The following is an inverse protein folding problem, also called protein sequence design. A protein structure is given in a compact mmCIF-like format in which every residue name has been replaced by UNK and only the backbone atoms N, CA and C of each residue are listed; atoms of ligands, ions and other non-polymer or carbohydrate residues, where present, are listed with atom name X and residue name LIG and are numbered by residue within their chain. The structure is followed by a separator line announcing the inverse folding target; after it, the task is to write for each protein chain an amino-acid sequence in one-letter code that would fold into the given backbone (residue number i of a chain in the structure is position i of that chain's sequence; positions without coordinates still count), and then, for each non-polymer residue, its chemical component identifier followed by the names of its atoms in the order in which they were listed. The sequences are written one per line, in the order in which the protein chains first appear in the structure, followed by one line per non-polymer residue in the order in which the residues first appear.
data_IF_827229053058
#
_entry.id   IF_827229053058
#
_cell.length_a   1.000
_cell.length_b   1.000
_cell.length_c   1.000
_cell.angle_alpha   90.00
_cell.angle_beta   90.00
_cell.angle_gamma   90.00
#
_symmetry.space_group_name_H-M   'P 1'
#
loop_
_entity.id
_entity.type
_entity.pdbx_description
1 polymer ?
#
# COMPACT_ATOMS: atom_id res chain seq x y z
N UNK A 1 -21.38 61.99 -13.01
CA UNK A 1 -19.90 61.67 -12.71
C UNK A 1 -19.63 60.58 -11.62
N UNK A 2 -20.69 59.95 -10.99
CA UNK A 2 -20.56 59.15 -9.79
C UNK A 2 -20.07 57.52 -10.27
N UNK A 3 -20.99 57.39 -11.58
CA UNK A 3 -21.09 55.63 -11.56
C UNK A 3 -19.54 54.65 -12.07
N UNK A 4 -18.60 55.44 -12.32
CA UNK A 4 -17.34 55.19 -12.97
C UNK A 4 -16.27 54.87 -12.22
N UNK A 5 -16.38 55.62 -10.54
CA UNK A 5 -15.94 55.44 -9.38
C UNK A 5 -16.24 53.92 -8.79
N UNK A 6 -17.21 53.89 -8.91
CA UNK A 6 -18.26 52.94 -8.30
C UNK A 6 -18.00 51.45 -8.87
N UNK A 7 -17.79 51.62 -10.46
CA UNK A 7 -17.08 50.34 -11.26
C UNK A 7 -15.73 50.09 -11.07
N UNK A 8 -14.56 51.19 -10.97
CA UNK A 8 -13.55 50.85 -10.10
C UNK A 8 -13.40 50.34 -9.14
N UNK A 9 -13.98 51.07 -7.94
CA UNK A 9 -14.20 50.15 -6.50
C UNK A 9 -14.66 48.83 -6.65
N UNK A 10 -15.75 48.65 -7.13
CA UNK A 10 -16.25 46.95 -7.56
C UNK A 10 -15.06 46.22 -8.41
N UNK A 11 -14.72 46.78 -9.27
CA UNK A 11 -13.40 45.97 -9.43
C UNK A 11 -12.14 45.97 -9.10
N UNK A 12 -11.37 47.24 -8.28
CA UNK A 12 -10.77 46.93 -7.51
C UNK A 12 -11.13 45.67 -6.70
N UNK A 13 -12.02 45.90 -5.59
CA UNK A 13 -12.01 44.54 -4.76
C UNK A 13 -12.48 43.37 -5.38
N UNK A 14 -12.85 43.10 -6.36
CA UNK A 14 -13.12 41.93 -6.90
C UNK A 14 -11.59 41.28 -7.46
N UNK A 15 -10.61 42.27 -7.56
CA UNK A 15 -9.22 42.11 -7.80
C UNK A 15 -8.28 41.41 -6.53
N UNK A 16 -8.35 42.68 -5.90
CA UNK A 16 -7.93 41.91 -4.47
C UNK A 16 -8.89 41.18 -3.55
N UNK A 17 -9.50 40.58 -3.34
CA UNK A 17 -10.75 39.30 -3.09
C UNK A 17 -10.18 38.36 -4.12
N UNK A 18 -9.59 38.11 -5.32
CA UNK A 18 -9.50 36.96 -5.89
C UNK A 18 -7.54 36.66 -5.98
N UNK A 19 -6.89 37.78 -6.10
CA UNK A 19 -5.61 37.50 -5.83
C UNK A 19 -5.44 36.61 -4.56
N UNK A 20 -6.32 37.47 -3.16
CA UNK A 20 -5.76 36.51 -1.33
C UNK A 20 -6.53 35.18 -1.90
N UNK A 21 -7.70 34.78 -3.13
CA UNK A 21 -8.34 33.28 -2.66
C UNK A 21 -7.37 32.54 -3.55
N UNK A 22 -6.41 33.07 -4.85
CA UNK A 22 -5.50 32.43 -5.49
C UNK A 22 -4.16 31.93 -4.64
N UNK A 23 -3.63 33.31 -4.01
CA UNK A 23 -2.43 33.02 -2.69
C UNK A 23 -2.71 32.00 -1.73
N UNK A 24 -4.04 32.27 -1.28
CA UNK A 24 -4.49 30.93 0.17
C UNK A 24 -4.72 29.89 -0.59
N UNK A 25 -5.16 29.49 -1.33
CA UNK A 25 -5.24 28.61 -2.91
C UNK A 25 -3.57 27.29 -2.80
N UNK A 26 -2.76 28.28 -3.18
CA UNK A 26 -1.23 27.88 -3.58
C UNK A 26 -1.11 27.71 -2.36
N UNK A 27 -1.23 28.80 -1.19
CA UNK A 27 -0.60 28.16 0.25
C UNK A 27 -1.22 26.65 0.59
N UNK A 28 -2.41 26.63 0.90
CA UNK A 28 -3.00 25.23 0.91
C UNK A 28 -2.57 24.30 0.10
N UNK A 29 -2.39 24.42 -1.27
CA UNK A 29 -1.71 22.90 -1.79
C UNK A 29 -0.73 22.58 -1.61
N UNK A 30 0.29 23.47 -1.05
CA UNK A 30 1.80 23.31 -0.88
C UNK A 30 1.81 22.83 0.52
N UNK A 31 0.97 22.85 1.52
CA UNK A 31 1.23 22.47 2.92
C UNK A 31 0.35 21.32 2.53
N UNK A 32 -0.61 20.86 1.48
CA UNK A 32 -1.00 19.61 1.47
C UNK A 32 0.08 18.58 0.74
N UNK A 33 0.46 18.98 -0.40
CA UNK A 33 2.21 18.37 -0.35
C UNK A 33 2.87 18.03 0.32
N UNK A 34 3.08 18.76 1.47
CA UNK A 34 4.15 18.42 2.40
C UNK A 34 3.56 17.97 3.42
N UNK A 35 1.95 17.36 3.99
CA UNK A 35 1.73 16.37 4.85
C UNK A 35 1.55 15.22 3.89
N UNK A 36 1.31 15.13 2.51
CA UNK A 36 1.36 13.85 1.65
C UNK A 36 3.17 13.32 1.84
N UNK A 37 3.82 14.10 1.47
CA UNK A 37 5.21 13.76 1.36
C UNK A 37 5.70 13.33 2.80
N UNK A 38 5.25 13.78 4.23
CA UNK A 38 5.92 13.29 5.51
C UNK A 38 4.70 12.34 5.55
N UNK A 39 4.01 12.32 5.01
CA UNK A 39 2.91 10.88 5.79
C UNK A 39 3.26 9.42 4.23
N UNK A 40 3.95 9.68 3.12
CA UNK A 40 4.49 8.82 2.17
C UNK A 40 6.31 8.70 3.23
N UNK A 41 6.85 9.72 3.62
CA UNK A 41 8.19 9.04 4.31
C UNK A 41 7.58 8.33 5.50
N UNK A 42 6.64 8.65 6.10
CA UNK A 42 6.56 7.82 7.46
C UNK A 42 5.79 6.22 6.81
N UNK A 43 5.46 5.69 6.06
CA UNK A 43 4.86 5.04 5.87
C UNK A 43 6.29 4.16 4.74
N UNK A 44 7.19 4.89 4.48
CA UNK A 44 7.79 4.15 4.30
C UNK A 44 8.62 3.50 4.63
N UNK A 45 9.36 4.44 5.82
CA UNK A 45 9.74 3.65 7.19
C UNK A 45 9.46 2.05 7.63
N UNK A 46 8.29 2.54 8.02
CA UNK A 46 7.35 1.75 8.28
C UNK A 46 7.25 0.31 7.29
N UNK A 47 7.18 0.34 6.27
CA UNK A 47 7.58 -0.87 5.19
C UNK A 47 9.30 -1.32 5.30
N UNK A 48 9.91 -0.68 4.78
CA UNK A 48 11.08 -0.71 5.37
C UNK A 48 10.88 -1.64 6.04
N UNK A 49 10.74 -1.21 8.03
CA UNK A 49 10.86 -2.36 9.14
C UNK A 49 10.50 -3.53 8.86
N UNK A 50 9.60 -3.57 8.19
CA UNK A 50 8.25 -4.90 7.60
C UNK A 50 9.33 -5.52 6.51
N UNK A 51 9.88 -5.06 5.81
CA UNK A 51 10.71 -5.89 4.80
C UNK A 51 12.37 -6.18 5.52
N UNK A 52 12.60 -5.60 6.16
CA UNK A 52 13.65 -6.28 6.83
C UNK A 52 13.34 -7.12 7.91
N UNK A 53 12.27 -6.89 8.86
CA UNK A 53 11.62 -8.11 9.55
C UNK A 53 11.43 -9.34 9.09
N UNK A 54 10.70 -9.35 7.92
CA UNK A 54 10.48 -10.76 6.92
C UNK A 54 11.71 -11.26 6.59
N UNK A 55 12.63 -9.82 6.31
CA UNK A 55 13.82 -11.05 5.92
C UNK A 55 14.49 -11.40 6.61
N UNK A 56 14.66 -11.15 8.15
CA UNK A 56 15.47 -11.43 8.97
C UNK A 56 14.60 -12.76 9.56
N UNK A 57 13.27 -13.21 9.36
CA UNK A 57 12.74 -14.29 9.80
C UNK A 57 12.97 -15.11 8.73
N UNK A 58 12.55 -14.85 7.42
CA UNK A 58 13.41 -15.70 6.24
C UNK A 58 14.37 -16.72 6.44
N UNK A 59 15.42 -15.48 6.47
CA UNK A 59 16.84 -15.84 6.49
C UNK A 59 17.19 -16.88 8.03
N UNK A 60 16.76 -17.14 9.23
CA UNK A 60 16.55 -17.32 10.54
C UNK A 60 15.83 -18.92 10.34
N UNK A 61 14.92 -18.89 9.25
CA UNK A 61 13.94 -20.10 9.07
C UNK A 61 15.17 -20.92 8.13
N UNK A 62 15.49 -20.41 6.60
CA UNK A 62 16.12 -21.04 5.65
C UNK A 62 17.68 -21.85 6.67
N UNK A 63 18.00 -20.58 7.25
CA UNK A 63 19.41 -21.16 8.05
C UNK A 63 18.70 -22.52 8.85
N UNK A 64 17.86 -22.65 9.78
CA UNK A 64 17.24 -23.93 10.39
C UNK A 64 17.55 -24.70 9.45
N UNK A 65 16.64 -24.84 8.31
CA UNK A 65 16.14 -25.70 7.33
C UNK A 65 17.64 -26.29 7.10
N UNK A 66 18.87 -25.54 6.58
CA UNK A 66 20.02 -25.66 5.76
C UNK A 66 20.36 -26.23 6.65
N UNK A 67 20.50 -26.27 8.13
CA UNK A 67 21.68 -26.58 9.48
C UNK A 67 21.09 -28.11 9.25
N UNK A 68 19.25 -28.50 9.57
CA UNK A 68 18.80 -30.07 10.49
C UNK A 68 18.30 -30.47 9.74
N UNK A 69 18.16 -30.01 8.05
CA UNK A 69 18.08 -31.22 7.06
C UNK A 69 19.11 -31.45 6.23
N UNK A 70 19.19 -33.12 5.60
CA UNK A 70 19.96 -33.24 4.53
C UNK A 70 18.35 -33.01 3.73
N UNK A 71 19.76 -31.77 2.85
CA UNK A 71 18.77 -30.72 2.05
C UNK A 71 17.84 -31.82 0.55
N UNK A 72 16.95 -32.48 0.62
CA UNK A 72 16.21 -33.01 -0.70
C UNK A 72 16.28 -31.74 -1.39
N UNK A 73 16.11 -31.76 -2.69
CA UNK A 73 15.84 -31.16 -3.58
C UNK A 73 14.58 -29.98 -3.85
N UNK A 74 12.76 -31.20 -3.43
CA UNK A 74 12.15 -30.65 -3.18
C UNK A 74 12.39 -29.66 -2.01
N UNK A 75 12.68 -29.87 -0.91
CA UNK A 75 13.01 -28.91 0.06
C UNK A 75 13.25 -27.33 -0.39
N UNK A 76 14.22 -27.42 -1.33
CA UNK A 76 15.28 -26.42 -1.94
C UNK A 76 14.42 -25.64 -3.04
N UNK A 77 13.21 -26.34 -3.73
CA UNK A 77 12.23 -25.69 -4.84
C UNK A 77 11.50 -25.43 -4.22
N UNK A 78 10.79 -25.87 -2.74
CA UNK A 78 9.49 -25.32 -1.87
C UNK A 78 10.31 -24.11 -1.37
N UNK A 79 11.37 -24.14 -0.64
CA UNK A 79 11.97 -22.74 -0.37
C UNK A 79 12.27 -21.26 -1.09
N UNK A 80 12.66 -21.97 -2.35
CA UNK A 80 13.17 -20.82 -3.52
C UNK A 80 11.68 -20.07 -3.73
N UNK A 81 10.50 -20.97 -4.08
CA UNK A 81 9.23 -20.63 -4.12
C UNK A 81 8.64 -19.81 -2.94
N UNK A 82 8.74 -19.86 -2.14
CA UNK A 82 8.24 -19.23 -0.89
C UNK A 82 9.49 -17.88 -1.03
N UNK A 83 10.25 -17.79 -0.79
CA UNK A 83 11.10 -16.47 -1.71
C UNK A 83 11.10 -15.37 -2.67
N UNK A 84 10.49 -16.36 -3.43
CA UNK A 84 10.39 -15.82 -5.15
C UNK A 84 8.67 -15.29 -4.76
N UNK A 85 8.02 -16.27 -4.81
CA UNK A 85 6.74 -15.03 -4.23
C UNK A 85 6.42 -14.22 -3.51
N UNK A 86 7.43 -14.22 -1.98
CA UNK A 86 8.02 -13.11 -1.44
C UNK A 86 8.38 -11.98 -1.94
N UNK A 87 9.13 -11.87 -2.55
CA UNK A 87 10.21 -10.99 -3.79
C UNK A 87 9.18 -10.44 -4.58
N UNK A 88 8.42 -11.31 -5.45
CA UNK A 88 8.04 -10.95 -6.27
C UNK A 88 6.27 -9.89 -5.88
N UNK A 89 5.72 -10.39 -4.41
CA UNK A 89 4.77 -9.34 -4.10
C UNK A 89 5.66 -8.41 -3.53
N UNK A 90 6.46 -8.26 -2.64
CA UNK A 90 6.88 -7.19 -2.28
C UNK A 90 7.22 -6.22 -3.41
N UNK A 91 7.90 -6.76 -4.86
CA UNK A 91 7.99 -5.73 -5.59
C UNK A 91 6.71 -4.53 -5.98
N UNK A 92 5.81 -5.77 -6.75
CA UNK A 92 4.54 -5.46 -7.31
C UNK A 92 3.97 -4.27 -6.05
N UNK A 93 4.25 -4.43 -5.01
CA UNK A 93 3.63 -3.70 -3.58
C UNK A 93 4.25 -2.52 -3.77
N UNK A 94 5.92 -2.26 -4.39
CA UNK A 94 6.57 -1.32 -4.12
C UNK A 94 6.03 -0.56 -5.89
N UNK A 95 6.13 -1.63 -6.30
CA UNK A 95 5.89 -0.44 -7.94
C UNK A 95 4.49 0.28 -7.95
N UNK A 96 3.48 -0.15 -7.21
CA UNK A 96 2.05 -0.05 -7.17
C UNK A 96 2.67 1.58 -6.53
N UNK A 97 3.08 1.65 -5.27
CA UNK A 97 3.48 2.60 -4.19
C UNK A 97 4.39 3.78 -4.73
N UNK A 98 5.56 3.33 -5.69
CA UNK A 98 6.45 4.54 -6.13
C UNK A 98 6.04 5.44 -7.19
N UNK A 99 4.53 4.99 -7.93
CA UNK A 99 3.70 5.63 -8.61
C UNK A 99 2.73 7.16 -8.24
N UNK A 100 3.28 7.04 -6.63
CA UNK A 100 2.75 8.85 -5.73
C UNK A 100 3.96 9.24 -5.62
N UNK A 101 4.94 9.19 -6.05
CA UNK A 101 6.74 9.83 -5.68
C UNK A 101 6.56 11.00 -6.62
N UNK A 102 6.11 10.68 -7.80
CA UNK A 102 6.34 10.98 -9.58
C UNK A 102 5.57 11.83 -9.55
N UNK A 103 4.44 12.02 -8.85
CA UNK A 103 3.67 13.44 -9.04
C UNK A 103 4.16 14.67 -8.94
N UNK A 104 4.05 14.95 -10.51
CA UNK A 104 4.46 16.40 -10.49
C UNK A 104 3.60 17.64 -10.13
N UNK A 105 4.13 18.21 -8.63
CA UNK A 105 3.75 19.19 -8.32
C UNK A 105 3.42 20.37 -8.39
N UNK A 106 3.58 20.88 -9.62
CA UNK A 106 3.49 22.25 -10.48
C UNK A 106 2.69 21.36 -11.61
N UNK A 107 1.93 20.46 -11.77
CA UNK A 107 0.66 20.80 -12.70
C UNK A 107 -0.61 20.66 -11.91
N UNK A 108 -1.60 21.40 -12.63
CA UNK A 108 -3.06 22.48 -12.02
C UNK A 108 -3.28 21.59 -10.86
N UNK A 109 -3.37 22.42 -9.87
CA UNK A 109 -3.93 22.20 -8.94
C UNK A 109 -4.88 20.58 -8.62
N UNK A 110 -5.71 20.73 -9.51
CA UNK A 110 -6.72 19.96 -9.27
C UNK A 110 -6.21 18.55 -10.13
N UNK A 111 -5.87 18.26 -10.94
CA UNK A 111 -5.11 17.13 -11.89
C UNK A 111 -4.08 16.41 -10.34
N UNK A 112 -3.34 17.10 -9.72
CA UNK A 112 -2.58 16.96 -8.48
C UNK A 112 -3.58 15.98 -7.43
N UNK A 113 -4.81 16.59 -7.01
CA UNK A 113 -5.36 15.89 -6.05
C UNK A 113 -6.59 14.62 -6.65
N UNK A 114 -7.13 15.28 -8.07
CA UNK A 114 -7.58 13.46 -8.63
C UNK A 114 -6.46 12.37 -8.84
N UNK A 115 -5.37 12.36 -9.04
CA UNK A 115 -4.45 11.58 -9.58
C UNK A 115 -4.03 11.10 -8.29
N UNK A 116 -4.13 11.99 -6.85
CA UNK A 116 -3.81 11.60 -5.30
C UNK A 116 -4.81 10.40 -4.94
N UNK A 117 -6.39 10.97 -5.08
CA UNK A 117 -7.11 10.16 -4.65
C UNK A 117 -7.54 8.58 -5.37
N UNK A 118 -7.38 8.84 -6.76
CA UNK A 118 -7.27 7.72 -7.94
C UNK A 118 -6.44 6.93 -7.09
N UNK A 119 -5.27 7.24 -7.19
CA UNK A 119 -3.48 6.42 -6.77
C UNK A 119 -3.74 5.82 -5.18
N UNK A 120 -4.02 6.33 -4.34
CA UNK A 120 -5.22 6.31 -3.07
C UNK A 120 -6.03 4.82 -3.00
N UNK A 121 -7.07 5.25 -3.53
CA UNK A 121 -8.23 4.31 -3.91
C UNK A 121 -7.71 3.03 -4.29
N UNK A 122 -6.69 2.90 -5.42
CA UNK A 122 -6.45 1.60 -6.49
C UNK A 122 -5.15 0.72 -5.19
N UNK A 123 -4.66 1.22 -4.21
CA UNK A 123 -3.67 0.57 -3.36
C UNK A 123 -4.85 -0.39 -2.69
N UNK A 124 -6.09 -0.13 -2.21
CA UNK A 124 -6.81 -1.37 -1.57
C UNK A 124 -7.02 -2.46 -3.01
N UNK A 125 -7.42 -1.78 -3.83
CA UNK A 125 -7.97 -2.45 -4.74
C UNK A 125 -6.84 -3.77 -5.00
N UNK A 126 -5.28 -2.99 -5.41
CA UNK A 126 -4.23 -3.98 -5.47
C UNK A 126 -4.39 -5.09 -4.64
N UNK A 127 -4.41 -4.93 -3.24
CA UNK A 127 -4.01 -5.48 -2.19
C UNK A 127 -5.21 -6.63 -1.72
N UNK A 128 -6.61 -6.64 -2.28
CA UNK A 128 -7.83 -7.39 -2.61
C UNK A 128 -7.73 -8.45 -3.37
N UNK A 129 -7.32 -7.77 -4.61
CA UNK A 129 -6.62 -8.77 -5.65
C UNK A 129 -5.28 -9.68 -5.65
N UNK A 130 -4.55 -9.21 -5.54
CA UNK A 130 -2.78 -9.62 -5.17
C UNK A 130 -2.83 -10.52 -4.09
N UNK A 131 -3.37 -10.05 -2.97
CA UNK A 131 -3.06 -10.63 -1.41
C UNK A 131 -3.23 -12.42 -1.62
N UNK A 132 -4.69 -12.37 -1.66
CA UNK A 132 -5.17 -14.11 -1.93
C UNK A 132 -4.17 -14.77 -2.87
N UNK A 133 -3.81 -14.58 -4.27
CA UNK A 133 -3.17 -15.27 -5.21
C UNK A 133 -1.47 -15.24 -4.64
N UNK A 134 -1.07 -14.42 -3.49
CA UNK A 134 0.44 -14.56 -3.14
C UNK A 134 0.03 -15.86 -1.29
N UNK A 135 -1.25 -15.35 -0.70
CA UNK A 135 -1.45 -16.51 0.09
C UNK A 135 -1.40 -17.94 -0.37
N UNK A 136 -2.28 -17.93 -1.41
CA UNK A 136 -2.25 -19.18 -2.17
C UNK A 136 -0.93 -19.93 -2.97
N UNK A 137 0.03 -18.97 -2.92
CA UNK A 137 1.16 -19.18 -3.42
C UNK A 137 2.21 -19.75 -2.59
N UNK A 138 1.96 -19.15 -1.43
CA UNK A 138 2.70 -19.48 -0.11
C UNK A 138 2.40 -20.57 0.64
N UNK A 139 0.59 -21.42 0.34
CA UNK A 139 0.43 -22.51 0.52
C UNK A 139 1.13 -23.69 -0.45
N UNK A 140 1.06 -23.47 -1.69
CA UNK A 140 1.90 -24.06 -2.60
C UNK A 140 3.14 -24.72 -1.97
N UNK A 141 3.99 -24.03 -1.62
CA UNK A 141 5.77 -23.78 -1.31
C UNK A 141 5.60 -24.15 0.10
N UNK A 142 4.92 -23.90 1.12
CA UNK A 142 4.55 -24.80 2.36
C UNK A 142 4.24 -26.46 2.54
N UNK A 143 3.53 -26.96 1.66
CA UNK A 143 3.31 -27.67 1.25
C UNK A 143 4.28 -28.86 0.50
N UNK A 144 4.93 -27.91 -0.36
CA UNK A 144 6.36 -28.84 -0.63
C UNK A 144 7.37 -29.18 0.18
N UNK A 145 7.09 -27.70 1.04
CA UNK A 145 8.64 -28.00 2.47
C UNK A 145 7.82 -29.40 3.46
N UNK A 146 6.25 -29.71 3.50
CA UNK A 146 5.85 -30.58 4.32
C UNK A 146 5.81 -31.52 3.86
N UNK A 147 5.76 -31.99 2.14
CA UNK A 147 5.61 -33.08 1.62
C UNK A 147 7.16 -34.11 2.18
N UNK A 148 8.28 -33.29 2.01
CA UNK A 148 9.11 -34.02 2.22
C UNK A 148 9.76 -34.25 3.90
N UNK A 149 9.55 -33.52 4.30
CA UNK A 149 9.52 -33.66 5.70
C UNK A 149 8.64 -34.38 6.62
N UNK A 150 7.51 -34.80 6.33
CA UNK A 150 6.81 -35.59 6.74
C UNK A 150 6.88 -36.94 5.73
N UNK A 151 7.94 -37.29 5.30
CA UNK A 151 8.29 -38.30 4.64
C UNK A 151 7.87 -39.35 5.06
N UNK A 152 8.41 -39.67 6.22
CA UNK A 152 8.96 -40.84 6.94
C UNK A 152 7.35 -40.77 8.06
N UNK A 153 6.32 -40.22 8.16
CA UNK A 153 5.35 -40.54 8.92
C UNK A 153 4.51 -40.88 8.56
N UNK A 154 2.99 -41.34 9.18
CA UNK A 154 1.81 -42.10 8.43
C UNK A 154 1.05 -41.19 7.99
N UNK A 155 0.56 -41.49 6.87
CA UNK A 155 -0.32 -40.68 5.69
C UNK A 155 -1.36 -40.06 6.21
N UNK A 156 -2.20 -40.37 7.41
CA UNK A 156 -3.18 -39.57 8.87
C UNK A 156 -2.78 -38.46 9.01
N UNK A 157 -0.90 -38.29 9.98
CA UNK A 157 -0.16 -37.24 10.17
C UNK A 157 -0.01 -36.96 9.09
N UNK A 158 0.71 -37.15 7.63
CA UNK A 158 0.78 -35.84 6.92
C UNK A 158 -0.65 -35.23 6.21
N UNK A 159 -1.74 -35.83 6.55
CA UNK A 159 -2.61 -35.67 5.81
C UNK A 159 -3.19 -34.32 6.81
N UNK A 160 -3.38 -34.52 8.10
CA UNK A 160 -3.41 -33.59 9.29
C UNK A 160 -2.68 -32.24 8.96
N UNK A 161 -1.35 -32.57 8.95
CA UNK A 161 -0.49 -31.38 8.71
C UNK A 161 -0.70 -30.69 7.56
N UNK A 162 -0.77 -31.38 6.37
CA UNK A 162 -0.95 -30.42 4.81
C UNK A 162 -2.53 -29.48 5.47
N UNK A 163 -3.48 -30.02 5.62
CA UNK A 163 -4.68 -29.66 5.81
C UNK A 163 -4.64 -28.23 6.68
N UNK A 164 -4.63 -29.11 7.60
CA UNK A 164 -4.13 -27.57 9.12
C UNK A 164 -3.35 -26.50 8.46
N UNK A 165 -2.20 -26.64 8.17
CA UNK A 165 -1.17 -25.48 7.45
C UNK A 165 -2.37 -24.62 6.44
N UNK A 166 -2.74 -25.28 5.41
CA UNK A 166 -3.28 -24.71 4.37
C UNK A 166 -4.50 -23.88 4.76
N UNK A 167 -5.17 -25.01 6.01
CA UNK A 167 -6.58 -24.35 6.87
C UNK A 167 -5.86 -22.50 7.14
N UNK A 168 -5.62 -22.76 7.70
CA UNK A 168 -4.91 -21.62 8.80
C UNK A 168 -4.44 -20.57 8.07
N UNK A 169 -3.36 -20.92 7.05
CA UNK A 169 -3.21 -19.64 6.02
C UNK A 169 -4.06 -19.55 5.22
N UNK A 170 -5.08 -20.33 4.51
CA UNK A 170 -5.88 -19.77 3.65
C UNK A 170 -6.92 -18.63 4.75
N UNK A 171 -7.22 -19.09 5.51
CA UNK A 171 -8.29 -18.24 6.94
C UNK A 171 -7.33 -16.64 7.06
N UNK A 172 -6.08 -16.82 7.22
CA UNK A 172 -5.30 -15.44 7.03
C UNK A 172 -6.01 -14.38 5.91
N UNK A 173 -5.82 -15.06 4.69
CA UNK A 173 -6.42 -13.93 4.13
C UNK A 173 -7.46 -13.08 4.22
N UNK A 174 -8.74 -13.14 4.91
CA UNK A 174 -9.76 -12.33 5.26
C UNK A 174 -9.26 -11.70 6.54
N UNK A 175 -8.87 -11.99 7.15
CA UNK A 175 -7.98 -11.70 8.44
C UNK A 175 -7.09 -10.13 7.72
N UNK A 176 -6.24 -10.66 7.11
CA UNK A 176 -5.26 -9.82 6.49
C UNK A 176 -5.82 -8.54 5.35
N UNK A 177 -7.10 -9.29 4.82
CA UNK A 177 -8.05 -8.01 4.06
C UNK A 177 -8.86 -7.19 5.10
N UNK A 178 -9.29 -7.86 6.75
CA UNK A 178 -9.83 -6.90 7.03
C UNK A 178 -8.62 -5.88 7.91
N UNK A 179 -7.94 -6.47 8.39
CA UNK A 179 -6.73 -5.72 9.52
C UNK A 179 -6.38 -4.48 7.99
N UNK A 180 -5.88 -4.98 6.79
CA UNK A 180 -5.52 -3.81 5.80
C UNK A 180 -6.80 -2.67 5.73
N UNK A 181 -8.42 -3.49 5.43
CA UNK A 181 -9.02 -2.87 5.28
C UNK A 181 -9.45 -1.73 6.60
N UNK A 182 -9.18 -2.16 7.87
CA UNK A 182 -9.41 -0.63 8.88
C UNK A 182 -8.14 0.13 9.17
N UNK A 183 -6.72 -0.47 8.74
CA UNK A 183 -5.55 0.64 8.87
C UNK A 183 -5.69 1.59 7.57
N UNK A 184 -6.50 1.19 6.47
CA UNK A 184 -6.62 2.21 5.42
C UNK A 184 -7.55 3.30 6.02
N UNK A 185 -8.50 2.98 6.55
CA UNK A 185 -9.67 3.64 7.08
C UNK A 185 -9.22 4.30 8.18
N UNK A 186 -8.48 3.95 9.17
CA UNK A 186 -7.75 4.55 9.94
C UNK A 186 -6.99 5.55 9.62
N UNK A 187 -5.69 5.38 8.80
CA UNK A 187 -4.33 6.30 8.48
C UNK A 187 -4.91 7.20 6.64
N UNK A 188 -5.18 6.78 6.00
CA UNK A 188 -5.67 6.80 4.91
C UNK A 188 -7.09 7.85 4.29
N UNK A 189 -8.45 6.96 5.30
CA UNK A 189 -9.00 8.02 4.62
C UNK A 189 -9.36 9.61 5.38
N UNK A 190 -8.79 9.80 6.37
CA UNK A 190 -8.85 11.70 6.65
C UNK A 190 -8.25 12.41 5.90
N UNK A 191 -6.74 11.67 4.90
CA UNK A 191 -6.62 12.65 4.06
C UNK A 191 -7.41 12.26 2.77
N UNK A 192 -7.47 11.47 2.17
CA UNK A 192 -8.61 11.32 1.20
C UNK A 192 -10.13 12.59 1.75
N UNK A 193 -11.07 12.25 2.84
CA UNK A 193 -11.52 13.30 2.82
C UNK A 193 -10.99 14.84 3.07
N UNK A 194 -10.02 14.98 2.59
CA UNK A 194 -9.58 16.58 3.55
C UNK A 194 -9.02 16.59 1.93
N UNK A 195 -8.80 15.66 1.01
CA UNK A 195 -8.21 15.86 -0.08
C UNK A 195 -9.66 16.08 -1.23
N UNK A 196 -10.38 15.45 -0.89
CA UNK A 196 -11.99 15.66 -1.38
C UNK A 196 -12.85 16.79 -0.94
N UNK A 197 -12.74 17.46 0.29
CA UNK A 197 -13.21 18.83 0.72
C UNK A 197 -12.22 19.80 -0.35
N UNK A 198 -10.95 19.60 -0.80
CA UNK A 198 -10.50 20.97 -1.13
C UNK A 198 -11.21 20.77 -2.80
N UNK A 199 -11.05 19.72 -3.27
CA UNK A 199 -11.69 19.26 -4.48
C UNK A 199 -12.95 19.87 -4.57
N UNK A 200 -13.72 20.12 -3.37
CA UNK A 200 -15.13 20.35 -3.84
C UNK A 200 -15.13 21.99 -3.48
N UNK A 201 -13.98 22.86 -2.93
CA UNK A 201 -13.87 23.64 -2.92
C UNK A 201 -13.52 24.50 -4.17
N UNK A 202 -12.96 23.75 -4.68
CA UNK A 202 -12.27 24.22 -6.07
C UNK A 202 -13.14 23.98 -7.33
N UNK A 203 -14.08 23.10 -7.12
CA UNK A 203 -15.44 23.13 -8.12
C UNK A 203 -16.42 23.89 -8.01
N UNK A 204 -16.66 24.53 -6.82
CA UNK A 204 -17.60 25.30 -6.53
C UNK A 204 -17.55 27.15 -6.43
N UNK A 205 -15.81 27.59 -6.56
CA UNK A 205 -15.86 28.45 -6.64
C UNK A 205 -15.40 29.10 -8.24
#
# INVERSE_FOLDING_TARGET
MNNLKQLEEIWQSQKAVSGNDEQRLGVTIELMADKLLAFEKKQKRITLFKVIAISIILSIFSWQLFTFSDLSLIVVVGLGWIVFCTILFIVLYWKQRSQLENMNIAASSTDFIETALCKMKQQIHFFRIYFPFFVLALVAGVNLLYYEMLNGQDLKTRLIFHLSVSITLIIMIPIGLKIRGYKFKKDNQPLIDELESIMHEFRES
#
